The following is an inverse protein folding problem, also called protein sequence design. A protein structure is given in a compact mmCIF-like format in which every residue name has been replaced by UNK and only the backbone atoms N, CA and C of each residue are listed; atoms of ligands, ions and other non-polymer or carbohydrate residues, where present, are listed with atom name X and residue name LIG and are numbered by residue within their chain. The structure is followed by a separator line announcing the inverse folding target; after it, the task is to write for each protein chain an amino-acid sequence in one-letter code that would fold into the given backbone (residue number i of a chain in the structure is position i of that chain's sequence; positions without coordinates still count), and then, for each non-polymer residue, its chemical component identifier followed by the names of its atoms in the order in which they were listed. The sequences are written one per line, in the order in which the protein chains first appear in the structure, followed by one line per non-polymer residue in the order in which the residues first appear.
data_IF_528266592328
#
_entry.id   IF_528266592328
#
_cell.length_a   1.000
_cell.length_b   1.000
_cell.length_c   1.000
_cell.angle_alpha   90.00
_cell.angle_beta   90.00
_cell.angle_gamma   90.00
#
_symmetry.space_group_name_H-M   'P 1'
#
loop_
_entity.id
_entity.type
_entity.pdbx_description
1 polymer ?
#
# COMPACT_ATOMS: atom_id res chain seq x y z
N UNK A 1 43.18 -13.75 -10.36
CA UNK A 1 41.95 -14.87 -10.24
C UNK A 1 40.85 -13.55 -10.40
N UNK A 2 40.01 -13.47 -11.31
CA UNK A 2 38.74 -12.51 -11.57
C UNK A 2 37.82 -12.94 -11.53
N UNK A 3 37.61 -12.38 -10.58
CA UNK A 3 36.02 -12.89 -9.29
C UNK A 3 34.62 -11.43 -10.75
N UNK A 4 33.99 -12.67 -11.20
CA UNK A 4 33.30 -12.49 -11.92
C UNK A 4 31.93 -12.45 -11.32
N UNK A 5 31.27 -10.83 -11.45
CA UNK A 5 29.69 -11.14 -10.84
C UNK A 5 28.97 -12.35 -11.71
N UNK A 6 28.14 -12.98 -10.72
CA UNK A 6 27.05 -14.05 -11.14
C UNK A 6 26.06 -13.78 -12.25
N UNK A 7 25.55 -13.87 -13.35
CA UNK A 7 24.84 -13.81 -14.02
C UNK A 7 23.59 -13.63 -13.11
N UNK A 8 22.50 -12.89 -13.38
CA UNK A 8 20.99 -13.14 -12.78
C UNK A 8 20.42 -14.53 -13.54
N UNK A 9 19.78 -15.12 -12.65
CA UNK A 9 19.22 -16.19 -12.28
C UNK A 9 18.33 -16.20 -13.34
N UNK A 10 18.52 -16.82 -14.87
CA UNK A 10 17.51 -16.53 -16.23
C UNK A 10 16.21 -17.62 -15.79
N UNK A 11 15.41 -18.01 -14.63
CA UNK A 11 14.68 -18.88 -14.52
C UNK A 11 13.71 -18.03 -14.78
N UNK A 12 12.75 -18.54 -15.94
CA UNK A 12 11.61 -18.17 -16.75
C UNK A 12 10.63 -17.51 -15.17
N UNK A 13 10.20 -15.99 -15.23
CA UNK A 13 8.90 -15.61 -14.42
C UNK A 13 7.99 -16.46 -14.82
N UNK A 14 7.88 -17.09 -13.69
CA UNK A 14 6.17 -17.86 -13.30
C UNK A 14 5.43 -16.83 -12.72
N UNK A 15 4.35 -16.89 -13.50
CA UNK A 15 2.78 -16.29 -13.20
C UNK A 15 2.38 -16.92 -12.51
N UNK A 16 1.92 -16.67 -10.94
CA UNK A 16 1.29 -18.12 -10.26
C UNK A 16 -0.68 -17.28 -10.83
N UNK A 17 -0.94 -16.35 -11.77
CA UNK A 17 -2.27 -16.18 -11.90
C UNK A 17 -1.97 -16.22 -13.44
N UNK A 18 -1.47 -17.06 -13.94
CA UNK A 18 -1.64 -17.84 -15.36
C UNK A 18 -2.05 -19.65 -15.42
N UNK A 19 -3.00 -20.14 -16.06
CA UNK A 19 -3.06 -21.10 -16.01
C UNK A 19 -2.11 -21.70 -17.62
N UNK A 20 -2.37 -23.10 -17.59
CA UNK A 20 -1.11 -23.76 -18.76
C UNK A 20 -1.64 -23.36 -20.04
N UNK A 21 -2.49 -22.42 -20.26
CA UNK A 21 -2.60 -21.96 -21.57
C UNK A 21 -2.31 -20.41 -21.81
N UNK A 22 -1.94 -19.76 -20.73
CA UNK A 22 -1.64 -18.66 -20.43
C UNK A 22 -3.10 -17.81 -20.25
N UNK A 23 -3.70 -17.87 -20.01
CA UNK A 23 -4.59 -17.33 -19.40
C UNK A 23 -4.94 -16.94 -18.01
N UNK A 24 -5.52 -15.56 -17.98
CA UNK A 24 -5.20 -14.76 -16.33
C UNK A 24 -6.78 -15.77 -15.29
N UNK A 25 -6.26 -15.75 -14.40
CA UNK A 25 -7.03 -17.14 -13.23
C UNK A 25 -6.25 -16.26 -12.07
N UNK A 26 -7.74 -15.91 -11.21
CA UNK A 26 -7.46 -16.48 -9.84
C UNK A 26 -7.03 -17.14 -9.11
N UNK A 27 -6.15 -17.38 -8.48
CA UNK A 27 -4.94 -18.83 -7.95
C UNK A 27 -6.17 -19.13 -6.87
N UNK A 28 -6.54 -20.79 -6.83
CA UNK A 28 -7.34 -21.29 -6.03
C UNK A 28 -6.41 -21.70 -4.79
N UNK A 29 -7.12 -21.06 -3.03
CA UNK A 29 -6.60 -20.85 -2.03
C UNK A 29 -7.23 -21.81 -1.01
N UNK A 30 -8.05 -23.01 -1.52
CA UNK A 30 -9.30 -23.23 -0.82
C UNK A 30 -8.43 -24.42 0.17
N UNK A 31 -7.34 -24.96 -0.18
CA UNK A 31 -7.15 -26.09 0.14
C UNK A 31 -6.00 -25.43 1.70
N UNK A 32 -5.62 -24.27 1.55
CA UNK A 32 -4.65 -23.63 2.30
C UNK A 32 -5.39 -23.21 3.33
N UNK A 33 -4.78 -23.84 4.91
CA UNK A 33 -4.91 -23.40 6.48
C UNK A 33 -5.00 -21.79 6.30
N UNK A 34 -6.33 -21.28 6.87
CA UNK A 34 -5.99 -19.96 7.66
C UNK A 34 -5.15 -19.53 8.31
N UNK A 35 -4.27 -18.35 8.13
CA UNK A 35 -3.12 -18.03 9.05
C UNK A 35 -3.42 -17.00 9.32
N UNK A 36 -2.64 -16.47 10.89
CA UNK A 36 -2.73 -14.65 10.76
C UNK A 36 -1.91 -14.06 9.70
N UNK A 37 -2.00 -13.13 9.06
CA UNK A 37 -1.14 -12.43 7.84
C UNK A 37 -1.21 -10.78 8.50
N UNK A 38 0.02 -10.49 8.45
CA UNK A 38 0.28 -9.17 8.44
C UNK A 38 0.96 -8.27 7.23
N UNK A 39 0.53 -6.80 6.60
CA UNK A 39 1.49 -6.47 5.49
C UNK A 39 1.13 -5.04 6.10
N UNK A 40 2.74 -4.23 5.96
CA UNK A 40 2.78 -2.92 5.94
C UNK A 40 2.74 -2.02 4.46
N UNK A 41 2.22 -1.02 4.31
CA UNK A 41 2.13 0.10 3.08
C UNK A 41 2.92 1.18 3.77
N UNK A 42 3.60 1.81 2.62
CA UNK A 42 3.71 3.56 2.80
C UNK A 42 3.17 4.39 1.57
N UNK A 43 2.69 5.68 1.76
CA UNK A 43 2.40 6.55 0.85
C UNK A 43 3.08 7.59 1.13
N UNK A 44 3.48 8.92 0.03
CA UNK A 44 4.17 10.20 0.30
C UNK A 44 3.04 11.14 -0.67
N UNK A 45 2.38 11.71 -0.31
CA UNK A 45 2.18 13.34 -0.94
C UNK A 45 2.67 14.50 -0.53
N UNK A 46 3.70 14.58 -2.34
CA UNK A 46 4.21 15.97 -1.99
C UNK A 46 3.02 17.15 -1.57
N UNK A 47 3.71 18.19 -0.59
CA UNK A 47 2.64 19.61 -1.08
C UNK A 47 3.78 20.64 -1.24
N UNK A 48 2.90 21.73 -0.86
CA UNK A 48 3.85 23.29 -0.83
C UNK A 48 3.60 23.74 0.67
N UNK A 49 4.84 24.16 0.74
CA UNK A 49 4.88 24.61 2.01
C UNK A 49 4.04 25.48 2.65
N UNK A 50 2.91 25.83 1.87
CA UNK A 50 1.71 26.69 2.21
C UNK A 50 0.20 25.73 2.36
N UNK A 51 0.64 24.66 1.76
CA UNK A 51 -0.38 23.52 2.13
C UNK A 51 0.28 22.50 3.72
N UNK A 52 1.52 22.70 3.63
CA UNK A 52 2.73 21.87 4.97
C UNK A 52 1.65 23.01 6.58
N UNK A 53 1.89 23.87 6.17
CA UNK A 53 1.55 25.19 6.84
C UNK A 53 -0.04 25.05 7.48
N UNK A 54 -0.70 24.79 6.35
CA UNK A 54 -2.21 24.80 6.98
C UNK A 54 -2.26 23.29 7.60
N UNK A 55 -1.98 22.67 7.14
CA UNK A 55 -1.96 21.07 7.74
C UNK A 55 -1.76 21.35 9.12
N UNK A 56 -0.44 22.06 9.41
CA UNK A 56 -0.02 21.82 10.40
C UNK A 56 -1.19 22.61 11.75
N UNK A 57 -1.61 23.88 10.79
CA UNK A 57 -2.28 24.55 11.98
C UNK A 57 -3.84 24.21 11.76
N UNK A 58 -3.98 23.18 10.98
CA UNK A 58 -5.82 22.71 10.87
C UNK A 58 -6.68 23.68 10.26
N UNK A 59 -5.96 24.13 9.27
CA UNK A 59 -6.89 25.92 8.52
C UNK A 59 -6.60 25.33 7.26
N UNK A 60 -7.15 24.26 6.63
CA UNK A 60 -7.39 23.82 5.61
C UNK A 60 -9.24 24.24 5.26
N UNK A 61 -9.33 24.63 4.52
CA UNK A 61 -10.77 25.32 4.14
C UNK A 61 -12.05 23.99 4.46
N UNK A 62 -11.67 22.91 4.14
CA UNK A 62 -12.60 21.25 3.54
C UNK A 62 -12.50 20.72 4.97
N UNK A 63 -11.68 21.02 6.02
CA UNK A 63 -12.10 20.66 7.62
C UNK A 63 -10.45 20.00 7.62
N UNK A 64 -10.61 18.58 8.42
CA UNK A 64 -9.95 17.59 9.12
C UNK A 64 -9.37 16.62 7.84
N UNK A 65 -8.60 17.18 7.05
CA UNK A 65 -7.38 16.48 6.05
C UNK A 65 -7.32 14.96 6.68
N UNK A 66 -6.65 14.75 7.77
CA UNK A 66 -6.09 13.98 8.08
C UNK A 66 -6.78 12.83 8.72
N UNK A 67 -7.91 13.19 9.22
CA UNK A 67 -9.15 11.82 9.78
C UNK A 67 -9.58 11.67 8.80
N UNK A 68 -10.44 12.59 7.28
CA UNK A 68 -10.70 12.48 6.23
C UNK A 68 -9.70 11.07 5.65
N UNK A 69 -8.81 11.15 5.37
CA UNK A 69 -7.46 10.00 4.71
C UNK A 69 -7.99 9.04 5.47
N UNK A 70 -7.74 8.78 6.96
CA UNK A 70 -7.46 8.15 7.38
C UNK A 70 -8.56 7.01 7.38
N UNK A 71 -10.15 7.81 7.24
CA UNK A 71 -11.50 7.21 7.22
C UNK A 71 -10.90 6.59 6.20
N UNK A 72 -10.97 7.46 4.64
CA UNK A 72 -11.00 6.56 3.07
C UNK A 72 -10.09 5.38 3.12
N UNK A 73 -9.05 5.64 3.81
CA UNK A 73 -7.76 4.21 3.75
C UNK A 73 -8.36 2.87 4.06
N UNK A 74 -9.03 3.23 5.91
CA UNK A 74 -9.58 1.86 6.28
C UNK A 74 -10.86 1.49 6.08
N UNK A 75 -11.25 2.15 4.83
CA UNK A 75 -12.56 1.78 3.74
C UNK A 75 -12.36 1.17 2.67
N UNK A 76 -10.97 1.93 2.17
CA UNK A 76 -10.22 1.28 0.74
C UNK A 76 -9.63 -0.07 0.95
N UNK A 77 -8.94 -0.38 2.37
CA UNK A 77 -8.69 -1.66 2.70
C UNK A 77 -9.82 -2.61 2.71
N UNK A 78 -11.21 -2.09 2.83
CA UNK A 78 -11.87 -3.52 2.86
C UNK A 78 -12.99 -3.94 1.17
N UNK A 79 -12.15 -2.61 0.06
CA UNK A 79 -13.15 -2.88 -1.08
C UNK A 79 -11.94 -3.25 -2.32
N UNK A 80 -10.54 -3.68 -2.01
CA UNK A 80 -9.58 -4.61 -2.76
C UNK A 80 -9.99 -5.22 -3.66
N UNK A 81 -11.30 -6.59 -3.98
CA UNK A 81 -11.80 -7.47 -4.39
C UNK A 81 -12.14 -6.24 -5.72
N UNK A 82 -12.66 -5.01 -5.00
CA UNK A 82 -13.65 -4.36 -6.25
C UNK A 82 -12.63 -3.76 -7.23
N UNK A 83 -12.05 -2.97 -7.12
CA UNK A 83 -10.87 -2.47 -7.55
C UNK A 83 -9.62 -3.30 -8.43
N UNK A 84 -9.71 -4.64 -7.85
CA UNK A 84 -8.17 -5.51 -8.56
C UNK A 84 -8.88 -6.91 -8.91
N UNK A 85 -9.06 -7.32 -10.30
CA UNK A 85 -10.02 -8.13 -10.26
C UNK A 85 -9.50 -9.51 -9.83
N UNK A 86 -7.77 -10.08 -9.53
CA UNK A 86 -7.65 -11.18 -9.01
C UNK A 86 -7.18 -11.07 -7.89
N UNK A 87 -8.16 -10.15 -7.20
CA UNK A 87 -7.90 -10.19 -5.88
C UNK A 87 -8.76 -11.05 -4.89
N UNK A 88 -8.64 -11.77 -3.69
CA UNK A 88 -9.42 -12.21 -3.17
C UNK A 88 -10.40 -11.73 -2.63
N UNK A 89 -11.68 -12.36 -2.27
CA UNK A 89 -12.05 -11.77 -1.14
C UNK A 89 -11.83 -12.36 0.12
N UNK A 90 -11.00 -11.27 1.11
CA UNK A 90 -10.59 -12.33 2.39
C UNK A 90 -11.57 -10.75 3.43
N UNK A 91 -11.19 -11.33 4.77
CA UNK A 91 -11.72 -10.41 5.62
C UNK A 91 -10.79 -9.48 6.37
N UNK A 92 -10.86 -8.06 6.30
CA UNK A 92 -9.80 -6.63 6.99
C UNK A 92 -10.19 -7.30 8.35
N UNK A 93 -9.48 -7.66 8.81
CA UNK A 93 -9.90 -7.82 10.72
C UNK A 93 -9.19 -6.27 11.62
N UNK A 94 -8.36 -6.04 10.97
CA UNK A 94 -7.88 -5.04 11.64
C UNK A 94 -6.63 -4.28 10.31
N UNK A 95 -6.77 -2.63 10.66
CA UNK A 95 -6.22 -2.04 9.68
C UNK A 95 -6.15 -0.31 10.51
N UNK A 96 -5.03 -0.23 10.64
CA UNK A 96 -4.71 1.30 11.14
C UNK A 96 -3.83 1.87 9.79
N UNK A 97 -4.41 3.09 9.81
CA UNK A 97 -3.75 4.03 8.68
C UNK A 97 -3.42 5.45 9.42
N UNK A 98 -1.83 5.60 9.91
CA UNK A 98 -1.36 6.55 10.20
C UNK A 98 -0.68 7.77 9.67
N UNK A 99 -0.71 8.91 9.82
CA UNK A 99 -0.55 10.20 8.47
C UNK A 99 0.16 10.98 9.88
N UNK A 100 1.32 11.74 9.00
CA UNK A 100 2.46 12.55 9.55
C UNK A 100 2.82 13.54 8.52
N UNK A 101 2.74 15.07 8.66
CA UNK A 101 2.90 16.14 8.28
C UNK A 101 4.36 16.32 8.72
N UNK A 102 5.04 16.21 7.47
CA UNK A 102 6.57 16.19 7.07
C UNK A 102 6.85 17.65 6.58
N UNK A 103 7.83 17.69 6.14
CA UNK A 103 8.49 19.45 5.55
C UNK A 103 8.16 19.74 4.43
N UNK A 104 7.75 18.45 3.48
CA UNK A 104 7.22 18.57 2.22
C UNK A 104 5.78 17.47 1.60
N UNK A 105 5.39 17.34 2.53
CA UNK A 105 4.28 16.76 2.11
C UNK A 105 3.91 16.15 3.86
N UNK A 106 3.33 15.06 3.03
CA UNK A 106 2.08 13.97 4.22
C UNK A 106 2.73 12.30 4.02
N UNK A 107 3.80 12.07 5.00
CA UNK A 107 3.55 10.64 5.18
C UNK A 107 2.60 9.84 5.50
N UNK A 108 2.29 8.55 4.77
CA UNK A 108 0.94 7.49 5.28
C UNK A 108 1.69 6.26 5.40
N UNK A 109 1.34 5.66 6.64
CA UNK A 109 1.58 4.31 6.93
C UNK A 109 0.71 3.88 7.24
N UNK A 110 0.44 2.52 6.45
CA UNK A 110 -0.79 1.75 6.68
C UNK A 110 -0.35 0.33 7.26
N UNK A 111 -1.22 -0.38 7.89
CA UNK A 111 -0.70 -1.87 8.50
C UNK A 111 -2.38 -2.49 8.67
N UNK A 112 -2.27 -3.57 7.82
CA UNK A 112 -3.32 -4.04 7.66
C UNK A 112 -3.08 -5.57 8.47
N UNK A 113 -4.20 -6.70 8.99
CA UNK A 113 -4.13 -7.75 9.46
C UNK A 113 -5.62 -8.14 9.40
N UNK A 114 -5.09 -9.72 9.03
CA UNK A 114 -6.27 -10.91 8.73
C UNK A 114 -6.23 -12.52 9.19
N UNK A 115 -6.69 -13.10 9.41
CA UNK A 115 -6.77 -14.27 9.67
C UNK A 115 -7.56 -15.13 8.75
N UNK A 116 -6.74 -15.50 7.43
CA UNK A 116 -7.47 -15.72 6.10
C UNK A 116 -6.00 -16.69 5.28
N UNK A 117 -6.32 -17.07 4.30
CA UNK A 117 -6.00 -18.14 3.04
C UNK A 117 -4.51 -17.44 2.00
N UNK A 118 -4.87 -15.74 2.22
CA UNK A 118 -3.83 -15.33 1.07
C UNK A 118 -3.49 -13.89 1.84
N UNK A 119 -1.97 -13.36 1.48
CA UNK A 119 -2.01 -12.08 1.98
C UNK A 119 -2.71 -11.09 1.73
N UNK A 120 -2.40 -10.17 2.77
CA UNK A 120 -3.11 -8.37 2.70
C UNK A 120 -2.10 -7.20 2.11
N UNK A 121 -1.28 -7.40 1.26
CA UNK A 121 -0.15 -6.54 1.04
C UNK A 121 -1.68 -5.71 -0.15
N UNK A 122 -2.07 -6.13 -0.95
CA UNK A 122 -3.06 -5.43 -1.59
C UNK A 122 -3.80 -4.58 -0.46
N UNK A 123 -4.61 -4.99 0.46
CA UNK A 123 -5.06 -4.02 1.09
C UNK A 123 -4.52 -3.04 2.01
N UNK A 124 -3.42 -3.80 2.34
CA UNK A 124 -2.05 -1.80 3.23
C UNK A 124 -1.47 -0.95 1.95
N UNK A 125 -1.79 -1.54 0.98
CA UNK A 125 -1.03 -0.61 -0.61
C UNK A 125 -2.43 0.26 -0.51
N UNK A 126 -3.43 -0.76 -1.19
CA UNK A 126 -4.75 0.04 -1.31
C UNK A 126 -5.33 1.51 0.26
N UNK A 127 -5.29 0.80 0.86
CA UNK A 127 -5.74 1.49 2.27
C UNK A 127 -4.61 2.81 2.31
N UNK A 128 -2.79 2.96 1.85
CA UNK A 128 -1.66 3.93 1.87
C UNK A 128 -2.36 4.70 0.78
N UNK A 129 -2.42 4.29 -0.56
CA UNK A 129 -2.56 5.15 -1.94
C UNK A 129 -4.04 5.73 -1.83
N UNK A 130 -5.20 4.79 -0.97
CA UNK A 130 -6.65 5.84 -1.42
C UNK A 130 -6.55 7.04 -0.05
N UNK A 131 -6.16 6.97 0.87
CA UNK A 131 -5.36 7.58 2.04
C UNK A 131 -4.89 8.91 1.34
N UNK A 132 -3.68 8.93 0.77
CA UNK A 132 -2.56 10.17 -0.25
C UNK A 132 -4.05 10.50 -0.82
N UNK A 133 -4.94 9.72 -2.12
CA UNK A 133 -5.79 10.68 -2.81
C UNK A 133 -6.91 11.47 -2.08
N UNK A 134 -7.04 10.58 -1.06
CA UNK A 134 -8.16 11.83 0.05
C UNK A 134 -6.92 12.63 0.19
N UNK A 135 -6.19 13.15 0.71
CA UNK A 135 -5.23 14.22 0.82
C UNK A 135 -5.42 15.15 -0.34
N UNK A 136 -4.78 14.73 -1.50
CA UNK A 136 -5.13 15.07 -2.45
C UNK A 136 -6.19 16.10 -3.06
N UNK A 137 -7.36 15.29 -2.63
CA UNK A 137 -8.57 15.87 -3.30
C UNK A 137 -8.63 16.96 -1.98
N UNK A 138 -8.68 16.67 -0.82
CA UNK A 138 -8.83 17.97 0.17
C UNK A 138 -8.34 18.99 -0.17
N UNK A 139 -6.95 19.11 -0.65
CA UNK A 139 -5.65 19.97 -0.91
C UNK A 139 -6.25 20.88 -2.00
N UNK A 140 -6.60 19.68 -3.30
CA UNK A 140 -5.80 20.38 -4.60
C UNK A 140 -6.67 21.77 -4.98
N UNK A 141 -7.84 22.17 -4.22
CA UNK A 141 -8.43 23.70 -4.49
C UNK A 141 -7.31 24.60 -4.37
N UNK A 142 -6.41 24.38 -3.31
CA UNK A 142 -5.66 25.31 -3.12
C UNK A 142 -4.28 25.28 -3.52
N UNK A 143 -3.52 24.11 -3.58
CA UNK A 143 -2.42 23.67 -4.39
C UNK A 143 -2.79 22.61 -5.33
N UNK A 144 -2.87 23.16 -6.98
CA UNK A 144 -2.45 22.19 -8.08
C UNK A 144 -1.53 21.53 -8.00
N UNK A 145 -0.66 22.01 -7.39
CA UNK A 145 0.69 20.84 -7.79
C UNK A 145 0.85 19.69 -6.61
N UNK A 146 0.00 19.51 -5.68
CA UNK A 146 0.12 18.52 -5.05
C UNK A 146 0.15 17.09 -5.99
N UNK A 147 1.01 16.27 -5.23
CA UNK A 147 0.95 14.93 -6.22
C UNK A 147 1.26 13.79 -4.91
N UNK A 148 0.85 12.92 -5.74
CA UNK A 148 1.01 10.98 -4.88
C UNK A 148 2.15 11.15 -5.28
N UNK A 149 3.18 10.72 -4.71
CA UNK A 149 4.62 10.76 -5.44
C UNK A 149 4.95 8.63 -5.76
N UNK A 150 5.08 8.38 -4.33
CA UNK A 150 5.58 7.03 -3.79
C UNK A 150 4.29 6.45 -3.08
N UNK A 151 4.27 4.77 -3.44
CA UNK A 151 2.97 4.28 -2.63
C UNK A 151 4.00 2.61 -3.00
N UNK A 152 3.95 2.30 -1.74
CA UNK A 152 4.70 0.96 -2.07
C UNK A 152 4.59 -0.13 -0.59
N UNK A 153 4.42 -1.41 -0.56
CA UNK A 153 4.98 -2.00 0.52
C UNK A 153 5.62 -2.42 1.19
N UNK A 154 5.68 -1.83 2.22
CA UNK A 154 7.05 -2.36 3.16
C UNK A 154 7.60 -3.87 3.95
N UNK A 155 6.59 -4.18 4.39
CA UNK A 155 6.55 -5.56 5.22
C UNK A 155 5.61 -6.34 4.68
N UNK A 156 5.54 -7.90 4.89
CA UNK A 156 4.84 -8.93 4.85
C UNK A 156 5.32 -9.62 6.40
N UNK A 157 4.22 -10.25 6.86
CA UNK A 157 4.43 -11.67 7.39
C UNK A 157 3.00 -12.39 7.70
N UNK A 158 3.75 -13.82 8.05
CA UNK A 158 2.69 -15.00 8.12
C UNK A 158 2.56 -15.70 6.71
N UNK A 159 2.10 -16.97 6.47
CA UNK A 159 1.86 -17.37 5.22
C UNK A 159 3.08 -18.59 4.92
N UNK A 160 2.74 -19.25 4.11
CA UNK A 160 3.89 -20.18 3.47
C UNK A 160 5.33 -19.65 2.89
N UNK A 161 5.02 -17.96 2.35
CA UNK A 161 6.03 -17.61 2.19
C UNK A 161 7.28 -16.70 3.18
N UNK A 162 6.58 -16.39 4.05
CA UNK A 162 7.70 -16.51 5.73
C UNK A 162 7.01 -14.72 5.31
N UNK A 163 8.14 -13.99 6.40
CA UNK A 163 7.90 -12.64 6.56
C UNK A 163 9.30 -12.40 5.27
N UNK A 164 9.02 -10.54 5.20
CA UNK A 164 9.72 -9.88 4.00
C UNK A 164 9.34 -8.71 4.81
N UNK A 165 10.85 -7.87 4.58
CA UNK A 165 10.77 -6.41 4.77
C UNK A 165 11.45 -5.68 3.66
N UNK A 166 11.18 -4.73 2.95
CA UNK A 166 11.79 -4.23 1.86
C UNK A 166 12.87 -3.61 2.41
N UNK A 167 13.72 -3.52 1.92
CA UNK A 167 15.03 -3.49 1.60
C UNK A 167 15.15 -1.90 1.61
N UNK A 168 16.22 -0.91 2.59
CA UNK A 168 16.14 0.25 2.48
C UNK A 168 16.94 0.49 0.81
N UNK A 169 16.34 1.30 0.25
CA UNK A 169 17.03 2.28 -1.21
C UNK A 169 18.40 2.15 -0.48
N UNK A 170 19.43 1.39 -1.54
CA UNK A 170 20.20 1.74 -1.61
C UNK A 170 20.61 3.36 -2.32
N UNK A 171 20.66 3.98 -1.82
CA UNK A 171 21.05 5.57 -2.50
C UNK A 171 22.52 5.01 -3.29
N UNK A 172 22.54 4.99 -4.23
CA UNK A 172 23.92 5.60 -4.61
C UNK A 172 23.93 6.95 -5.31
#
# INVERSE_FOLDING_TARGET
MSDQPGLPDSSPIRLTHLDDAGAARMVDVTAKPPTVRTAGATAFVVCSPSIVAALRDGAVPKGDVLAVARVAGIAAAKRVPDLLPLAHVIGVHGCRVDLAVEDDGVRICATVRTADRTGVEMEALTAATVAGLAVVDMVKGVDRGVALREAMVTAKSGGRSGDWVRPADQDD
#
